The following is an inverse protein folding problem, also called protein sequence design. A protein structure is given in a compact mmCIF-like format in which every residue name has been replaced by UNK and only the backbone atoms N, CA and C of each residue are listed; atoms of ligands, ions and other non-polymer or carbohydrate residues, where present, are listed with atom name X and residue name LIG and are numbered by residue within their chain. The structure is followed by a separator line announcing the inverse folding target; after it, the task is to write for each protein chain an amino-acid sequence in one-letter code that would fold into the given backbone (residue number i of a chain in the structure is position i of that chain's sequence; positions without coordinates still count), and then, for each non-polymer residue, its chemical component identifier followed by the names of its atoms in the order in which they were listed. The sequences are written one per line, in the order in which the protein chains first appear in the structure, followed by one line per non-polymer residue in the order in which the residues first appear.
data_IF_480259806827
#
_entry.id   IF_480259806827
#
_cell.length_a   1.000
_cell.length_b   1.000
_cell.length_c   1.000
_cell.angle_alpha   90.00
_cell.angle_beta   90.00
_cell.angle_gamma   90.00
#
_symmetry.space_group_name_H-M   'P 1'
#
loop_
_entity.id
_entity.type
_entity.pdbx_description
1 polymer ?
#
# COMPACT_ATOMS: atom_id res chain seq x y z
N UNK A 1 -0.05 -1.93 19.51
CA UNK A 1 0.21 -1.39 18.52
C UNK A 1 -0.62 -1.30 17.53
N UNK A 2 -1.19 -0.06 16.88
CA UNK A 2 -2.61 0.12 16.46
C UNK A 2 -2.22 0.47 14.75
N UNK A 3 -2.81 -0.63 13.76
CA UNK A 3 -2.84 0.27 12.74
C UNK A 3 -4.00 0.75 12.20
N UNK A 4 -3.79 2.06 11.74
CA UNK A 4 -5.17 2.96 10.72
C UNK A 4 -4.95 3.05 8.97
N UNK A 5 -6.11 3.32 8.90
CA UNK A 5 -6.25 3.58 7.30
C UNK A 5 -5.69 5.17 6.97
N UNK A 6 -4.79 5.43 6.26
CA UNK A 6 -3.98 6.71 6.01
C UNK A 6 -5.11 7.20 4.94
N UNK A 7 -5.25 7.01 3.75
CA UNK A 7 -5.65 7.00 2.77
C UNK A 7 -6.49 6.17 1.81
N UNK A 8 -7.17 5.51 0.95
CA UNK A 8 -8.44 5.12 0.46
C UNK A 8 -7.65 5.87 -1.13
N UNK A 9 -6.98 5.30 -2.06
CA UNK A 9 -6.91 6.13 -3.36
C UNK A 9 -7.48 5.39 -4.32
N UNK A 10 -8.22 6.01 -5.56
CA UNK A 10 -9.19 5.28 -6.09
C UNK A 10 -7.61 5.04 -7.60
N UNK A 11 -7.63 3.61 -8.43
CA UNK A 11 -6.80 3.76 -9.31
C UNK A 11 -7.50 3.16 -10.61
N UNK A 12 -7.75 3.76 -11.64
CA UNK A 12 -7.86 3.73 -12.95
C UNK A 12 -7.65 3.06 -13.71
N UNK A 13 -7.96 1.89 -15.07
CA UNK A 13 -7.20 1.61 -15.79
C UNK A 13 -6.12 0.92 -15.51
N UNK A 14 -4.84 0.31 -16.24
CA UNK A 14 -4.21 -0.71 -16.78
C UNK A 14 -3.25 -0.41 -15.28
N UNK A 15 -3.85 -0.67 -13.88
CA UNK A 15 -2.29 -0.47 -12.31
C UNK A 15 -1.85 -1.49 -12.42
N UNK A 16 -0.21 -1.11 -12.60
CA UNK A 16 0.87 -1.85 -12.54
C UNK A 16 1.18 -2.06 -10.43
N UNK A 17 2.06 -3.01 -10.78
CA UNK A 17 3.14 -2.98 -9.29
C UNK A 17 3.76 -1.63 -8.93
N UNK A 18 3.90 -1.18 -10.13
CA UNK A 18 4.79 0.37 -10.04
C UNK A 18 4.21 1.33 -10.09
N UNK A 19 3.12 1.05 -10.66
CA UNK A 19 2.15 2.46 -10.37
C UNK A 19 1.71 2.74 -8.97
N UNK A 20 1.01 1.36 -8.06
CA UNK A 20 0.71 1.32 -6.88
C UNK A 20 1.57 2.15 -5.76
N UNK A 21 3.07 1.60 -6.33
CA UNK A 21 4.38 2.09 -5.54
C UNK A 21 4.72 3.74 -5.72
N UNK A 22 4.48 3.85 -6.82
CA UNK A 22 4.65 5.26 -6.75
C UNK A 22 3.63 6.35 -5.81
N UNK A 23 2.23 6.05 -6.40
CA UNK A 23 0.81 6.28 -5.36
C UNK A 23 0.85 6.26 -3.91
N UNK A 24 2.07 5.09 -3.61
CA UNK A 24 2.17 4.82 -2.01
C UNK A 24 3.10 6.07 -1.45
N UNK A 25 4.19 6.24 -2.77
CA UNK A 25 5.40 7.12 -2.17
C UNK A 25 5.06 8.69 -2.29
N UNK A 26 4.00 8.96 -3.17
CA UNK A 26 3.01 10.37 -3.37
C UNK A 26 2.22 9.97 -2.27
N UNK A 27 1.52 9.64 -1.09
CA UNK A 27 0.53 9.67 -0.07
C UNK A 27 1.51 9.83 1.05
N UNK A 28 2.36 9.11 0.99
CA UNK A 28 3.54 9.17 2.59
C UNK A 28 4.13 10.43 2.46
N UNK A 29 4.71 11.32 1.33
CA UNK A 29 5.32 12.68 0.99
C UNK A 29 3.90 13.43 1.34
N UNK A 30 2.76 13.06 1.31
CA UNK A 30 1.09 14.36 1.29
C UNK A 30 1.06 14.25 2.90
N UNK A 31 1.58 13.30 3.68
CA UNK A 31 1.02 13.25 5.11
C UNK A 31 2.78 13.69 6.20
N UNK A 32 3.59 13.99 5.09
CA UNK A 32 4.98 13.68 5.33
C UNK A 32 5.84 12.64 6.25
N UNK A 33 5.27 11.69 5.83
CA UNK A 33 5.33 10.37 6.49
C UNK A 33 6.67 9.35 6.07
N UNK A 34 7.31 9.19 6.44
CA UNK A 34 8.69 7.97 5.69
C UNK A 34 7.84 6.35 5.45
N UNK A 35 8.47 6.03 4.52
CA UNK A 35 7.75 4.89 4.09
C UNK A 35 8.08 3.74 5.05
N UNK A 36 8.99 3.64 6.04
CA UNK A 36 9.25 2.82 7.31
C UNK A 36 7.28 3.16 7.74
N UNK A 37 6.53 3.99 7.79
CA UNK A 37 5.36 3.74 8.76
C UNK A 37 4.35 3.25 8.16
N UNK A 38 4.65 2.71 6.80
CA UNK A 38 3.82 2.14 6.17
C UNK A 38 3.81 0.73 6.66
N UNK A 39 2.57 -0.48 6.56
CA UNK A 39 2.64 -1.80 7.48
C UNK A 39 1.80 -2.45 6.69
N UNK A 40 0.68 -1.96 5.76
CA UNK A 40 0.04 -3.36 4.95
C UNK A 40 -0.90 -2.12 3.75
N UNK A 41 -1.19 -3.05 2.86
CA UNK A 41 -1.65 -2.06 1.62
C UNK A 41 -1.92 -3.40 1.27
N UNK A 42 -3.43 -2.78 0.91
CA UNK A 42 -4.51 -3.41 0.25
C UNK A 42 -5.09 -3.14 -0.91
N UNK A 43 -5.26 -4.12 -1.91
CA UNK A 43 -5.32 -3.96 -3.27
C UNK A 43 -6.23 -5.05 -3.48
N UNK A 44 -6.93 -5.15 -4.84
CA UNK A 44 -7.87 -5.99 -5.15
C UNK A 44 -7.20 -7.48 -5.56
N UNK A 45 -5.90 -7.51 -5.48
CA UNK A 45 -4.59 -8.71 -5.73
C UNK A 45 -5.10 -9.42 -7.13
N UNK A 46 -5.07 -8.50 -7.95
CA UNK A 46 -4.33 -8.64 -9.94
C UNK A 46 -3.93 -9.32 -9.89
N UNK A 47 -2.97 -9.98 -10.71
CA UNK A 47 -1.69 -10.67 -11.01
C UNK A 47 -1.00 -9.43 -10.95
N UNK A 48 -0.92 -8.54 -11.82
CA UNK A 48 -0.34 -7.40 -12.60
C UNK A 48 0.12 -6.62 -11.12
N UNK A 49 -0.59 -6.42 -10.38
CA UNK A 49 -0.41 -5.38 -8.97
C UNK A 49 0.52 -6.12 -7.88
N UNK A 50 0.32 -7.57 -7.93
CA UNK A 50 0.48 -8.63 -6.69
C UNK A 50 1.94 -9.51 -7.12
N UNK A 51 1.97 -9.52 -8.38
CA UNK A 51 2.51 -10.82 -9.25
C UNK A 51 4.06 -10.44 -8.72
N UNK A 52 5.08 -11.61 -8.01
CA UNK A 52 6.18 -11.27 -7.45
C UNK A 52 7.44 -10.80 -8.01
N UNK A 53 7.16 -10.78 -9.09
CA UNK A 53 8.54 -9.83 -10.23
C UNK A 53 8.07 -8.57 -9.98
N UNK A 54 6.49 -7.84 -9.52
CA UNK A 54 6.61 -6.60 -9.49
C UNK A 54 7.25 -5.88 -8.09
N UNK A 55 7.78 -4.08 -8.60
CA UNK A 55 8.86 -3.56 -8.07
C UNK A 55 7.87 -3.34 -6.47
N UNK A 56 6.31 -2.97 -6.08
CA UNK A 56 5.61 -3.05 -4.89
C UNK A 56 6.31 -4.79 -4.24
N UNK A 57 5.73 -5.75 -4.78
CA UNK A 57 6.38 -6.72 -4.42
C UNK A 57 7.40 -7.14 -3.48
N UNK A 58 8.70 -6.57 -4.41
CA UNK A 58 9.49 -6.56 -3.71
C UNK A 58 10.25 -5.66 -2.28
N UNK A 59 9.36 -4.62 -2.55
CA UNK A 59 9.76 -3.55 -1.24
C UNK A 59 8.63 -3.93 -0.04
N UNK A 60 7.99 -4.48 -0.19
CA UNK A 60 6.84 -5.17 0.84
C UNK A 60 7.38 -6.44 1.36
N UNK A 61 8.42 -7.47 0.63
CA UNK A 61 8.80 -8.34 1.10
C UNK A 61 10.11 -7.67 2.07
N UNK A 62 10.65 -7.03 1.32
CA UNK A 62 12.13 -6.92 1.84
C UNK A 62 11.58 -6.10 3.70
N UNK A 63 10.75 -4.69 3.53
CA UNK A 63 10.56 -3.95 4.60
C UNK A 63 9.46 -5.12 5.48
N UNK A 64 8.53 -5.95 4.93
CA UNK A 64 7.75 -7.01 6.16
C UNK A 64 6.63 -5.80 5.76
N UNK A 65 6.07 -5.19 5.23
CA UNK A 65 4.80 -4.50 4.93
C UNK A 65 4.01 -5.62 4.67
N UNK A 66 2.56 -5.96 4.75
CA UNK A 66 1.74 -7.02 4.24
C UNK A 66 0.94 -6.56 3.46
N UNK A 67 1.18 -7.34 2.49
CA UNK A 67 -0.13 -7.58 1.54
C UNK A 67 -1.76 -7.99 2.21
N UNK A 68 -2.58 -7.00 1.74
CA UNK A 68 -4.28 -7.54 2.27
C UNK A 68 -4.78 -7.91 0.58
N UNK A 69 -4.93 -9.23 0.33
CA UNK A 69 -5.96 -9.13 -0.76
C UNK A 69 -7.07 -9.37 -0.07
N UNK A 70 -8.08 -7.85 -0.88
CA UNK A 70 -8.65 -8.21 -0.59
C UNK A 70 -10.14 -7.88 -1.28
N UNK A 71 -11.04 -9.03 -1.47
CA UNK A 71 -11.42 -9.36 -2.73
C UNK A 71 -13.06 -8.46 -3.34
N UNK A 72 -13.18 -7.17 -2.31
CA UNK A 72 -14.19 -6.45 -2.68
C UNK A 72 -13.92 -4.79 -3.05
N UNK A 73 -11.93 -4.84 -2.68
CA UNK A 73 -11.46 -3.77 -3.61
C UNK A 73 -11.30 -3.79 -4.80
N UNK A 74 -12.44 -3.27 -5.53
CA UNK A 74 -12.62 -3.12 -6.99
C UNK A 74 -11.60 -1.74 -7.16
N UNK A 75 -10.91 -1.39 -7.87
CA UNK A 75 -10.27 -0.02 -8.27
C UNK A 75 -9.74 0.87 -7.38
N UNK A 76 -9.50 0.25 -6.15
CA UNK A 76 -8.48 1.40 -4.91
C UNK A 76 -7.59 0.33 -4.29
N UNK A 77 -6.60 1.34 -3.60
CA UNK A 77 -5.69 0.73 -2.75
C UNK A 77 -5.74 1.62 -1.36
N UNK A 78 -6.22 0.34 0.12
CA UNK A 78 -6.21 1.04 0.94
C UNK A 78 -4.50 1.04 1.81
N UNK A 79 -4.34 2.13 2.43
CA UNK A 79 -2.76 2.72 2.91
C UNK A 79 -3.21 2.34 4.29
N UNK A 80 -2.34 1.48 4.75
CA UNK A 80 -2.36 1.70 6.37
C UNK A 80 -1.09 2.04 7.09
N UNK A 81 -0.87 2.69 8.19
CA UNK A 81 0.25 3.09 8.72
C UNK A 81 -0.08 2.70 10.18
N UNK A 82 1.49 2.50 10.89
CA UNK A 82 1.53 2.21 12.20
C UNK A 82 1.09 3.56 13.01
N UNK A 83 0.29 3.70 14.27
CA UNK A 83 0.21 4.66 14.87
C UNK A 83 0.51 4.63 16.11
N UNK A 84 1.61 5.29 16.55
CA UNK A 84 2.31 5.35 18.20
C UNK A 84 1.48 5.85 18.54
N UNK A 85 0.30 5.77 19.90
CA UNK A 85 0.16 7.06 20.82
C UNK A 85 1.20 7.33 21.68
N UNK A 86 1.48 8.30 21.58
CA UNK A 86 2.81 9.29 22.66
C UNK A 86 1.44 8.73 23.48
N UNK A 87 1.63 8.66 24.75
CA UNK A 87 1.39 8.94 26.38
C UNK A 87 2.27 9.76 27.07
#
# INVERSE_FOLDING_TARGET
MFEEMLELVPMCGNTTGQDIFICIDEVLQKYNLPLSKLTSVATDGAPSMTGKTTVLWHYCEKNKVRFMKHPRFIIHIALYIKKYYAR
#
